data_IF_958736387032
#
_entry.id   IF_958736387032
#
_cell.length_a   1.000
_cell.length_b   1.000
_cell.length_c   1.000
_cell.angle_alpha   90.00
_cell.angle_beta   90.00
_cell.angle_gamma   90.00
#
_symmetry.space_group_name_H-M   'P 1'
#
loop_
_entity.id
_entity.type
_entity.pdbx_description
1 polymer ?
#
# COMPACT_ATOMS: atom_id res chain seq x y z
N UNK A 1 -9.43 -28.34 16.84
CA UNK A 1 -9.51 -27.51 16.07
C UNK A 1 -8.55 -26.73 15.61
N UNK A 2 -8.24 -26.76 14.29
CA UNK A 2 -6.93 -25.78 13.69
C UNK A 2 -6.54 -24.75 13.54
N UNK A 3 -5.38 -24.52 14.45
CA UNK A 3 -4.45 -23.09 14.57
C UNK A 3 -4.13 -22.47 13.06
N UNK A 4 -5.42 -21.66 13.00
CA UNK A 4 -5.16 -20.98 11.72
C UNK A 4 -4.39 -20.06 12.05
N UNK A 5 -2.90 -19.98 11.60
CA UNK A 5 -1.60 -19.13 11.67
C UNK A 5 -2.16 -17.80 11.28
N UNK A 6 -2.12 -16.88 12.39
CA UNK A 6 -3.07 -15.75 12.32
C UNK A 6 -2.39 -14.98 11.13
N UNK A 7 -2.54 -14.96 9.47
CA UNK A 7 -2.00 -13.76 8.70
C UNK A 7 -1.90 -12.37 9.03
N UNK A 8 -0.56 -11.80 9.19
CA UNK A 8 -0.28 -10.78 9.30
C UNK A 8 -1.43 -9.80 8.61
N UNK A 9 -2.00 -8.90 9.26
CA UNK A 9 -3.43 -7.81 9.16
C UNK A 9 -2.28 -7.19 7.71
N UNK A 10 -2.70 -6.93 6.96
CA UNK A 10 -2.46 -5.90 5.86
C UNK A 10 -2.36 -4.08 6.36
N UNK A 11 -3.57 -4.26 6.83
CA UNK A 11 -4.27 -2.54 7.11
C UNK A 11 -5.03 -2.41 6.20
N UNK A 12 -5.52 -3.16 4.93
CA UNK A 12 -5.85 -2.56 4.16
C UNK A 12 -7.50 -3.09 3.87
N UNK A 13 -8.58 -2.54 4.01
CA UNK A 13 -9.81 -3.23 4.23
C UNK A 13 -10.91 -2.97 3.01
N UNK A 14 -11.87 -3.55 2.82
CA UNK A 14 -12.62 -3.20 1.94
C UNK A 14 -14.07 -3.02 2.75
N UNK A 15 -14.85 -1.00 2.06
CA UNK A 15 -15.98 -0.76 2.61
C UNK A 15 -17.14 -1.20 2.07
N UNK A 16 -18.12 -1.71 2.69
CA UNK A 16 -19.23 -2.34 1.79
C UNK A 16 -20.33 -0.71 1.52
N UNK A 17 -20.37 0.26 2.45
CA UNK A 17 -20.88 1.14 2.19
C UNK A 17 -20.55 2.81 2.62
N UNK A 18 -20.17 3.66 1.74
CA UNK A 18 -20.23 3.33 0.31
C UNK A 18 -18.94 2.41 0.12
N UNK A 19 -19.22 1.48 -1.08
CA UNK A 19 -17.92 0.43 -1.45
C UNK A 19 -17.11 1.50 -1.85
N UNK A 20 -15.61 0.74 -1.16
CA UNK A 20 -14.79 1.03 -0.99
C UNK A 20 -13.30 0.41 -0.73
N UNK A 21 -12.19 0.68 -0.80
CA UNK A 21 -11.21 0.82 0.05
C UNK A 21 -10.68 0.99 0.69
N UNK A 22 -10.44 1.02 2.05
CA UNK A 22 -9.50 1.94 3.42
C UNK A 22 -8.26 0.97 3.60
N UNK A 23 -7.12 2.32 3.94
CA UNK A 23 -6.17 1.76 4.27
C UNK A 23 -5.69 2.13 5.68
N UNK A 24 -5.68 1.79 7.08
CA UNK A 24 -5.13 1.59 8.08
C UNK A 24 -4.24 1.65 8.27
N UNK A 25 -3.44 2.71 8.81
CA UNK A 25 -2.13 2.78 9.58
C UNK A 25 -2.10 2.58 11.07
N UNK A 26 -1.42 1.77 12.21
CA UNK A 26 -1.15 2.12 13.62
C UNK A 26 -2.94 2.34 14.04
N UNK A 27 -3.87 1.83 13.38
CA UNK A 27 -5.23 2.28 14.36
C UNK A 27 -5.72 3.41 13.67
N UNK A 28 -5.24 4.01 12.63
CA UNK A 28 -5.67 5.13 11.85
C UNK A 28 -6.33 5.45 10.30
N UNK A 29 -7.28 5.73 9.96
CA UNK A 29 -7.65 5.80 8.70
C UNK A 29 -6.84 6.92 8.09
N UNK A 30 -5.54 6.15 6.80
CA UNK A 30 -4.77 7.09 6.47
C UNK A 30 -5.68 7.39 5.10
N UNK A 31 -6.26 6.84 4.14
CA UNK A 31 -6.57 7.00 3.18
C UNK A 31 -8.19 5.79 2.89
N UNK A 32 -8.84 6.56 1.82
CA UNK A 32 -9.98 5.99 1.10
C UNK A 32 -10.26 5.87 0.03
N UNK A 33 -10.30 4.74 -0.81
CA UNK A 33 -10.35 4.92 -2.42
C UNK A 33 -11.69 4.74 -2.61
N UNK A 34 -12.22 4.85 -3.96
CA UNK A 34 -13.57 4.76 -4.46
C UNK A 34 -13.80 3.41 -4.86
N UNK A 35 -12.50 3.08 -4.98
CA UNK A 35 -12.99 1.82 -5.85
C UNK A 35 -11.12 0.79 -5.36
N UNK A 36 -11.38 -0.35 -6.04
CA UNK A 36 -10.19 -1.12 -5.84
C UNK A 36 -9.12 -1.02 -6.91
N UNK A 37 -9.96 -0.77 -7.97
CA UNK A 37 -8.65 -0.16 -9.13
C UNK A 37 -8.25 1.05 -9.09
N UNK A 38 -8.89 1.93 -7.98
CA UNK A 38 -8.24 3.42 -8.07
C UNK A 38 -7.01 3.36 -7.01
N UNK A 39 -7.40 1.97 -5.89
CA UNK A 39 -5.87 1.50 -4.67
C UNK A 39 -5.16 1.04 -5.56
N UNK A 40 -5.36 -0.08 -6.74
CA UNK A 40 -3.72 -0.34 -7.34
C UNK A 40 -3.63 0.62 -8.22
N UNK A 41 -4.12 1.31 -8.79
CA UNK A 41 -3.48 2.48 -10.07
C UNK A 41 -2.09 3.00 -8.72
N UNK A 42 -2.53 3.77 -7.57
CA UNK A 42 -2.28 4.67 -6.81
C UNK A 42 -0.95 3.93 -5.87
N UNK A 43 -1.10 2.61 -5.84
CA UNK A 43 -0.64 1.20 -5.31
C UNK A 43 0.84 1.01 -6.44
N UNK A 44 0.90 0.65 -7.42
CA UNK A 44 1.65 0.97 -8.46
C UNK A 44 2.24 1.96 -8.97
N UNK A 45 1.94 3.34 -9.05
CA UNK A 45 2.23 4.77 -9.02
C UNK A 45 3.04 5.27 -8.24
N UNK A 46 2.77 4.67 -6.91
CA UNK A 46 3.46 4.58 -5.53
C UNK A 46 5.29 3.74 -5.65
N UNK A 47 4.91 2.53 -6.01
CA UNK A 47 5.76 1.65 -6.32
C UNK A 47 7.03 1.94 -7.30
N UNK A 48 6.85 2.43 -8.64
CA UNK A 48 7.52 3.03 -9.19
C UNK A 48 8.26 4.16 -8.65
N UNK A 49 7.67 5.57 -8.44
CA UNK A 49 8.47 6.82 -7.98
C UNK A 49 9.27 5.61 -6.90
N UNK A 50 9.10 5.10 -5.70
CA UNK A 50 10.04 4.47 -5.06
C UNK A 50 11.15 3.40 -5.75
N UNK A 51 11.11 2.91 -6.88
CA UNK A 51 12.06 1.72 -7.61
C UNK A 51 12.72 2.93 -8.76
N UNK A 52 12.18 4.46 -8.93
CA UNK A 52 13.20 5.62 -9.06
C UNK A 52 13.91 6.24 -8.55
N UNK A 53 13.77 6.04 -7.18
CA UNK A 53 14.25 6.78 -6.20
C UNK A 53 15.46 6.10 -6.03
N UNK A 54 15.17 5.10 -5.51
CA UNK A 54 16.52 4.29 -4.89
C UNK A 54 16.99 3.89 -6.35
N UNK A 55 17.02 3.86 -7.64
CA UNK A 55 18.14 4.01 -8.65
C UNK A 55 18.84 5.37 -8.59
N UNK A 56 18.27 6.45 -8.15
CA UNK A 56 19.11 7.59 -8.28
C UNK A 56 19.59 7.76 -7.02
N UNK A 57 19.28 7.14 -5.68
CA UNK A 57 20.24 7.25 -5.07
C UNK A 57 21.38 6.16 -5.09
N UNK A 58 21.08 4.96 -5.59
CA UNK A 58 22.32 4.09 -5.89
C UNK A 58 23.47 5.02 -7.13
N UNK A 59 22.75 5.88 -8.16
CA UNK A 59 23.55 6.14 -8.94
C UNK A 59 24.52 7.53 -7.95
N UNK A 60 23.82 8.08 -7.00
CA UNK A 60 24.58 9.16 -6.59
C UNK A 60 25.67 8.43 -5.44
N UNK A 61 25.64 7.38 -5.32
CA UNK A 61 26.84 6.71 -4.24
C UNK A 61 27.55 5.75 -5.32
N UNK A 62 27.52 5.66 -6.39
CA UNK A 62 28.50 5.06 -7.53
C UNK A 62 29.27 5.99 -7.80
N UNK A 63 28.89 7.41 -8.43
CA UNK A 63 29.28 8.32 -8.77
C UNK A 63 29.61 9.30 -8.40
N UNK A 64 29.82 9.72 -6.68
CA UNK A 64 30.85 10.20 -5.47
C UNK A 64 31.72 9.46 -5.03
#
# INVERSE_FOLDING_TARGET
>A
MSDEKSRPKSGVFYSKDPAGVVVMFRGKEVFRYKSVEEFIEVHIKGMKALEEKQEAELERQYNG
#
